data_IF_330126327577
#
_entry.id   IF_330126327577
#
_cell.length_a   1.000
_cell.length_b   1.000
_cell.length_c   1.000
_cell.angle_alpha   90.00
_cell.angle_beta   90.00
_cell.angle_gamma   90.00
#
_symmetry.space_group_name_H-M   'P 1'
#
loop_
_entity.id
_entity.type
_entity.pdbx_description
1 polymer ?
#
# COMPACT_ATOMS: atom_id res chain seq x y z
N UNK A 1 -25.16 -14.94 24.13
CA UNK A 1 -25.69 -16.09 24.11
C UNK A 1 -25.33 -16.85 22.76
N UNK A 2 -24.97 -17.97 22.74
CA UNK A 2 -24.56 -18.56 21.45
C UNK A 2 -25.41 -18.57 20.14
N UNK A 3 -25.02 -18.28 19.49
CA UNK A 3 -25.30 -18.60 17.91
C UNK A 3 -24.33 -19.01 16.88
N UNK A 4 -24.32 -20.35 15.96
CA UNK A 4 -23.75 -21.63 16.10
C UNK A 4 -23.58 -21.52 14.23
N UNK A 5 -22.70 -21.56 13.73
CA UNK A 5 -22.31 -22.40 12.09
C UNK A 5 -22.42 -21.08 10.73
N UNK A 6 -21.36 -21.10 10.31
CA UNK A 6 -21.03 -21.96 9.13
C UNK A 6 -19.64 -21.80 8.70
N UNK A 7 -18.72 -23.44 8.75
CA UNK A 7 -17.50 -23.34 8.17
C UNK A 7 -17.57 -23.93 6.67
N UNK A 8 -16.93 -23.19 6.02
CA UNK A 8 -16.55 -24.19 4.47
C UNK A 8 -15.39 -24.73 4.18
N UNK A 9 -14.52 -25.53 4.36
CA UNK A 9 -13.47 -26.49 3.53
C UNK A 9 -12.55 -26.18 2.84
N UNK A 10 -11.46 -26.60 4.18
CA UNK A 10 -10.08 -27.18 4.10
C UNK A 10 -9.67 -27.58 2.38
N UNK A 11 -8.95 -27.20 1.84
CA UNK A 11 -8.72 -28.56 0.64
C UNK A 11 -7.05 -28.71 0.82
N UNK A 12 -6.00 -29.81 0.90
CA UNK A 12 -4.95 -30.36 1.19
C UNK A 12 -4.82 -30.66 -0.41
N UNK A 13 -3.22 -30.02 -0.58
CA UNK A 13 -2.64 -30.93 -1.90
C UNK A 13 -1.18 -30.84 -1.36
N UNK A 14 -0.79 -32.41 -1.06
CA UNK A 14 0.25 -32.78 -0.85
C UNK A 14 0.58 -33.41 -2.01
N UNK A 15 1.81 -32.62 -2.38
CA UNK A 15 2.69 -33.20 -3.29
C UNK A 15 4.62 -33.62 -2.84
N UNK A 16 5.05 -34.57 -2.80
CA UNK A 16 6.58 -34.75 -2.38
C UNK A 16 7.55 -34.77 -3.08
N UNK A 17 8.70 -34.60 -2.28
CA UNK A 17 10.49 -34.80 -1.87
C UNK A 17 10.70 -34.64 -3.34
N UNK A 18 12.65 -34.33 -3.43
CA UNK A 18 13.21 -34.66 -4.66
C UNK A 18 14.37 -33.71 -4.43
N UNK A 19 15.43 -34.32 -3.10
CA UNK A 19 16.90 -34.30 -2.87
C UNK A 19 17.97 -33.11 -3.69
N UNK A 20 18.54 -32.35 -2.65
CA UNK A 20 19.83 -31.43 -2.77
C UNK A 20 20.82 -31.63 -3.93
N UNK A 21 21.12 -30.23 -4.50
CA UNK A 21 22.83 -30.01 -4.38
C UNK A 21 22.70 -28.57 -4.44
N UNK A 22 23.93 -28.33 -3.29
CA UNK A 22 24.78 -27.61 -2.95
C UNK A 22 25.67 -27.31 -4.37
N UNK A 23 26.07 -26.33 -4.69
CA UNK A 23 27.32 -25.67 -5.84
C UNK A 23 26.89 -24.35 -5.35
N UNK A 24 28.59 -23.78 -5.22
CA UNK A 24 28.78 -22.29 -4.69
C UNK A 24 29.68 -21.68 -6.35
N UNK A 25 29.40 -20.80 -6.06
CA UNK A 25 30.28 -19.47 -6.58
C UNK A 25 30.71 -19.28 -8.59
N UNK A 26 30.14 -18.13 -8.64
CA UNK A 26 30.45 -17.89 -10.18
C UNK A 26 30.14 -16.25 -10.69
N UNK A 27 30.91 -15.30 -10.14
CA UNK A 27 31.05 -14.21 -11.00
C UNK A 27 30.08 -13.09 -11.48
N UNK A 28 30.02 -11.56 -11.56
CA UNK A 28 29.15 -10.63 -12.10
C UNK A 28 29.21 -10.19 -13.47
N UNK A 29 28.11 -10.48 -14.12
CA UNK A 29 27.93 -10.06 -15.55
C UNK A 29 26.45 -10.13 -16.03
N UNK A 30 25.54 -9.30 -15.16
CA UNK A 30 23.94 -9.54 -15.35
C UNK A 30 24.31 -7.91 -16.63
N UNK A 31 23.78 -8.04 -17.24
CA UNK A 31 23.76 -6.92 -18.50
C UNK A 31 22.57 -5.72 -17.51
N UNK A 32 22.68 -4.84 -17.30
CA UNK A 32 21.74 -3.83 -16.80
C UNK A 32 20.60 -3.56 -17.48
N UNK A 33 20.21 -4.14 -18.34
CA UNK A 33 18.76 -4.41 -19.50
C UNK A 33 17.96 -5.57 -19.23
N UNK A 34 18.12 -6.37 -18.13
CA UNK A 34 17.43 -7.62 -18.01
C UNK A 34 16.92 -7.62 -16.68
N UNK A 35 16.97 -6.94 -15.88
CA UNK A 35 16.39 -6.81 -14.73
C UNK A 35 14.95 -6.74 -13.92
N UNK A 36 14.30 -8.19 -14.67
CA UNK A 36 13.09 -8.30 -13.73
C UNK A 36 12.99 -8.26 -12.70
N UNK A 37 12.69 -7.15 -12.17
CA UNK A 37 13.35 -6.49 -10.68
C UNK A 37 12.99 -7.74 -9.54
N UNK A 38 14.26 -8.04 -9.03
CA UNK A 38 14.05 -9.83 -7.94
C UNK A 38 13.14 -9.25 -6.99
N UNK A 39 12.60 -10.04 -6.94
CA UNK A 39 11.72 -9.70 -5.75
C UNK A 39 12.09 -9.86 -4.49
N UNK A 40 11.37 -8.98 -3.55
CA UNK A 40 11.76 -9.27 -2.13
C UNK A 40 11.00 -9.46 -1.40
N UNK A 41 11.28 -9.58 0.18
CA UNK A 41 10.04 -9.96 0.97
C UNK A 41 11.33 -9.54 2.09
N UNK A 42 10.15 -9.70 3.86
CA UNK A 42 11.11 -9.88 5.07
C UNK A 42 11.76 -11.00 4.68
N UNK A 43 11.82 -11.68 4.44
CA UNK A 43 12.60 -13.28 4.33
C UNK A 43 13.61 -13.34 3.38
N UNK A 44 13.52 -12.54 2.16
CA UNK A 44 14.21 -11.91 1.05
C UNK A 44 15.05 -10.94 0.59
N UNK A 45 15.87 -10.89 1.40
CA UNK A 45 16.79 -9.06 1.22
C UNK A 45 17.00 -9.17 -0.35
N UNK A 46 17.05 -7.75 -0.65
CA UNK A 46 17.67 -7.44 -2.20
C UNK A 46 19.17 -7.93 -2.14
N UNK A 47 19.87 -7.48 -3.42
CA UNK A 47 21.32 -7.15 -3.55
C UNK A 47 22.38 -6.35 -2.69
N UNK A 48 23.18 -6.35 -2.54
CA UNK A 48 23.68 -5.06 -1.86
C UNK A 48 23.56 -3.90 -2.96
N UNK A 49 23.32 -2.29 -1.87
CA UNK A 49 23.01 -1.40 -3.15
C UNK A 49 21.53 -0.99 -3.60
N UNK A 50 20.77 -2.62 -3.06
CA UNK A 50 19.48 -2.09 -3.35
C UNK A 50 18.42 -1.84 -2.06
N UNK A 51 17.10 -1.57 -2.58
CA UNK A 51 16.35 -1.44 -1.09
C UNK A 51 15.44 -2.37 -1.80
N UNK A 52 14.14 -2.93 -0.86
CA UNK A 52 13.21 -3.90 -0.67
C UNK A 52 11.65 -2.70 -0.84
N UNK A 53 11.52 -2.23 -2.02
CA UNK A 53 10.68 -1.39 -1.55
C UNK A 53 8.55 -1.83 -2.62
N UNK A 54 7.65 -2.03 -1.94
CA UNK A 54 6.62 -2.84 -2.36
C UNK A 54 6.82 -4.26 -2.71
N UNK A 55 7.91 -5.24 -2.31
CA UNK A 55 8.07 -6.51 -2.83
C UNK A 55 8.78 -6.45 -3.99
N UNK A 56 9.61 -4.94 -4.63
CA UNK A 56 10.52 -5.14 -5.50
C UNK A 56 12.27 -4.69 -4.74
N UNK A 57 12.81 -5.00 -5.47
CA UNK A 57 14.46 -4.53 -5.17
C UNK A 57 14.32 -3.24 -6.12
N UNK A 58 14.57 -1.78 -5.54
CA UNK A 58 15.24 -0.86 -5.86
C UNK A 58 16.73 -0.74 -6.12
N UNK A 59 17.01 0.00 -7.14
CA UNK A 59 18.01 0.55 -7.29
C UNK A 59 18.88 1.62 -6.61
N UNK A 60 19.49 2.59 -6.33
CA UNK A 60 19.32 3.55 -5.55
C UNK A 60 20.08 4.53 -6.72
N UNK A 61 19.62 5.76 -7.27
CA UNK A 61 19.91 6.77 -8.21
C UNK A 61 19.84 8.08 -7.25
N UNK A 62 20.92 8.75 -8.70
CA UNK A 62 20.91 10.11 -7.98
C UNK A 62 19.98 10.99 -9.41
N UNK A 63 19.78 10.49 -10.79
CA UNK A 63 19.14 11.46 -11.77
C UNK A 63 18.59 9.82 -12.90
N UNK A 64 17.39 10.33 -13.20
CA UNK A 64 16.51 9.45 -14.00
C UNK A 64 17.84 8.57 -15.29
N UNK A 65 19.02 9.09 -15.54
CA UNK A 65 19.93 8.05 -16.29
C UNK A 65 20.04 6.95 -15.40
N UNK A 66 20.21 6.59 -14.14
CA UNK A 66 20.63 5.35 -13.25
C UNK A 66 18.91 4.68 -13.47
N UNK A 67 18.06 5.32 -13.94
CA UNK A 67 16.97 4.36 -13.89
C UNK A 67 16.60 3.60 -15.33
N UNK A 68 15.70 2.21 -15.18
CA UNK A 68 15.27 1.70 -16.26
C UNK A 68 14.34 2.76 -16.90
N UNK A 69 14.03 2.50 -18.47
CA UNK A 69 13.39 3.52 -19.31
C UNK A 69 11.68 3.58 -18.67
N UNK A 70 11.02 3.14 -17.94
CA UNK A 70 9.90 2.98 -17.62
C UNK A 70 9.59 3.40 -16.19
N UNK A 71 11.02 3.63 -15.42
CA UNK A 71 11.29 4.62 -14.15
C UNK A 71 11.83 5.14 -14.01
N UNK A 72 11.76 6.19 -12.58
CA UNK A 72 12.41 7.34 -12.84
C UNK A 72 12.85 7.82 -11.57
N UNK A 73 14.07 8.37 -11.11
CA UNK A 73 14.67 8.57 -9.24
C UNK A 73 14.16 9.42 -9.01
N UNK A 74 13.38 8.96 -8.18
CA UNK A 74 12.28 9.73 -7.47
C UNK A 74 13.26 10.67 -6.20
N UNK A 75 13.63 11.52 -6.22
CA UNK A 75 14.81 12.42 -6.14
C UNK A 75 13.93 13.39 -5.11
N UNK A 76 12.29 13.68 -4.96
CA UNK A 76 11.63 14.60 -3.51
C UNK A 76 11.25 13.52 -2.92
N UNK A 77 11.51 12.28 -3.13
CA UNK A 77 11.18 11.03 -1.61
C UNK A 77 11.81 11.92 -0.73
N UNK A 78 11.64 12.22 0.67
CA UNK A 78 12.07 12.17 2.05
C UNK A 78 12.06 11.63 3.23
N UNK A 79 11.81 10.27 2.45
CA UNK A 79 11.52 9.06 3.22
C UNK A 79 12.71 8.79 3.65
N UNK A 80 13.87 8.70 2.55
CA UNK A 80 15.28 7.97 3.15
C UNK A 80 16.54 9.43 2.68
N UNK A 81 17.67 9.21 2.82
CA UNK A 81 18.53 10.07 2.89
C UNK A 81 19.48 9.41 1.30
N UNK A 82 18.31 8.94 0.25
CA UNK A 82 18.94 8.15 -0.94
C UNK A 82 17.80 7.93 -1.64
N UNK A 83 17.61 8.56 -2.95
CA UNK A 83 16.53 8.48 -4.23
C UNK A 83 16.80 6.92 -4.37
N UNK A 84 15.58 6.18 -5.22
CA UNK A 84 15.52 5.23 -5.93
C UNK A 84 14.79 5.07 -7.16
N UNK A 85 15.12 4.31 -7.99
CA UNK A 85 14.54 4.12 -9.38
C UNK A 85 12.76 3.66 -8.43
N UNK A 86 12.09 4.44 -8.97
CA UNK A 86 10.89 3.96 -8.83
C UNK A 86 9.87 3.87 -10.42
N UNK A 87 9.11 2.83 -10.23
CA UNK A 87 8.17 2.72 -11.91
C UNK A 87 7.32 4.06 -11.93
N UNK A 88 7.51 4.30 -12.97
CA UNK A 88 7.14 5.93 -13.14
C UNK A 88 4.93 5.27 -13.77
N UNK A 89 4.87 4.18 -13.49
CA UNK A 89 3.17 4.08 -13.67
C UNK A 89 3.05 2.89 -12.32
N UNK A 90 1.95 3.46 -11.25
CA UNK A 90 1.72 2.74 -10.44
C UNK A 90 0.56 1.32 -11.11
N UNK A 91 0.93 0.23 -10.64
CA UNK A 91 0.17 -0.80 -11.60
C UNK A 91 -1.16 -1.18 -11.07
N UNK A 92 -2.38 -1.28 -11.74
CA UNK A 92 -3.58 -1.05 -11.32
C UNK A 92 -4.12 -2.86 -11.57
N UNK A 93 -5.03 -3.28 -10.68
CA UNK A 93 -5.45 -4.46 -10.68
C UNK A 93 -6.53 -5.12 -10.07
N UNK A 94 -7.51 -5.46 -10.75
CA UNK A 94 -8.88 -6.35 -9.93
C UNK A 94 -8.59 -7.38 -9.51
N UNK A 95 -7.50 -8.15 -9.40
CA UNK A 95 -7.53 -9.55 -8.78
C UNK A 95 -6.37 -9.82 -8.46
N UNK A 96 -5.54 -10.79 -7.42
CA UNK A 96 -4.33 -10.89 -7.33
C UNK A 96 -3.41 -11.57 -8.19
N UNK A 97 -4.33 -12.13 -9.39
CA UNK A 97 -3.13 -13.13 -10.66
C UNK A 97 -2.97 -12.22 -11.09
N UNK A 98 -3.34 -10.73 -11.16
CA UNK A 98 -1.99 -9.14 -11.93
C UNK A 98 -1.07 -8.65 -11.41
N UNK A 99 -1.32 -9.06 -10.04
CA UNK A 99 -0.14 -8.62 -9.53
C UNK A 99 1.16 -9.86 -9.28
N UNK A 100 2.55 -8.88 -9.26
CA UNK A 100 3.48 -9.90 -8.87
C UNK A 100 3.59 -11.00 -7.52
N UNK A 101 4.03 -12.02 -7.94
CA UNK A 101 3.71 -13.26 -6.77
C UNK A 101 4.03 -13.20 -5.60
N UNK A 102 4.71 -12.17 -4.91
CA UNK A 102 4.88 -11.70 -3.65
C UNK A 102 3.82 -10.56 -3.08
N UNK A 103 2.68 -9.51 -4.05
CA UNK A 103 1.56 -8.56 -3.88
C UNK A 103 0.05 -9.67 -4.00
N UNK A 104 -0.35 -8.76 -3.34
CA UNK A 104 -2.19 -8.70 -3.59
C UNK A 104 -2.59 -7.81 -3.71
N UNK A 105 -3.88 -7.98 -4.44
CA UNK A 105 -4.43 -6.80 -4.88
C UNK A 105 -5.01 -5.88 -3.81
N UNK A 106 -4.78 -5.05 -3.33
CA UNK A 106 -6.02 -3.92 -2.57
C UNK A 106 -6.49 -2.70 -3.30
N UNK A 107 -7.80 -2.46 -2.69
CA UNK A 107 -8.91 -1.38 -3.47
C UNK A 107 -8.01 -1.42 -4.67
N UNK A 108 -7.68 -2.39 -5.79
CA UNK A 108 -7.14 -1.64 -7.15
C UNK A 108 -5.59 -1.80 -7.46
N UNK A 109 -5.23 -1.64 -6.39
CA UNK A 109 -3.47 -1.28 -6.83
C UNK A 109 -2.82 -2.46 -6.39
N UNK A 110 -1.58 -2.60 -6.52
CA UNK A 110 -0.77 -3.95 -6.23
C UNK A 110 -0.07 -3.66 -5.28
N UNK A 111 -0.45 -4.04 -3.85
CA UNK A 111 0.77 -4.11 -2.76
C UNK A 111 1.43 -5.23 -2.01
N UNK A 112 2.42 -5.14 -1.24
CA UNK A 112 3.19 -6.20 -1.26
C UNK A 112 2.02 -7.25 -0.10
N UNK A 113 1.89 -8.54 -0.10
CA UNK A 113 1.62 -9.50 0.49
C UNK A 113 1.76 -9.09 1.68
N UNK A 114 1.33 -8.65 2.94
CA UNK A 114 1.60 -8.94 4.59
C UNK A 114 2.13 -10.01 4.64
N UNK A 115 3.02 -10.47 5.20
CA UNK A 115 4.38 -11.32 6.14
C UNK A 115 3.32 -12.20 6.79
N UNK A 116 3.45 -13.26 6.57
CA UNK A 116 2.79 -14.64 7.50
C UNK A 116 2.78 -14.43 9.36
N UNK A 117 3.73 -14.07 8.92
CA UNK A 117 4.75 -13.55 10.97
C UNK A 117 5.01 -12.13 10.54
N UNK A 118 3.93 -11.20 10.64
CA UNK A 118 4.58 -9.75 10.44
C UNK A 118 5.55 -9.11 11.41
N UNK A 119 6.28 -8.84 11.20
CA UNK A 119 6.98 -7.90 12.85
C UNK A 119 5.93 -6.80 13.77
N UNK A 120 5.80 -6.99 14.86
CA UNK A 120 5.17 -5.83 15.81
C UNK A 120 5.35 -4.86 15.39
N UNK A 121 4.35 -4.29 14.93
CA UNK A 121 3.99 -2.38 14.65
C UNK A 121 3.07 -1.70 15.31
N UNK A 122 3.37 -0.43 15.54
CA UNK A 122 2.42 0.47 16.55
C UNK A 122 1.73 1.18 15.78
N UNK A 123 0.24 0.79 15.33
CA UNK A 123 -0.56 1.79 14.96
C UNK A 123 -0.79 3.34 15.57
N UNK A 124 -0.99 3.09 16.50
CA UNK A 124 -1.25 4.39 17.36
C UNK A 124 0.36 5.56 17.80
N UNK A 125 0.99 5.65 16.84
CA UNK A 125 1.67 6.78 16.70
C UNK A 125 1.58 8.30 16.14
N UNK A 126 1.36 9.02 16.87
CA UNK A 126 1.16 10.26 16.12
C UNK A 126 2.37 10.46 14.88
N UNK A 127 3.50 10.09 14.97
CA UNK A 127 4.55 10.69 14.14
C UNK A 127 4.77 9.69 12.82
N UNK A 128 3.97 8.85 13.01
CA UNK A 128 3.82 7.64 11.95
C UNK A 128 5.49 6.69 12.38
N UNK A 129 6.27 6.82 13.26
CA UNK A 129 7.16 6.31 13.67
C UNK A 129 6.84 4.69 14.41
N UNK A 130 5.57 3.90 13.47
CA UNK A 130 4.97 3.37 13.97
C UNK A 130 5.71 1.74 14.04
N UNK A 131 7.29 1.80 13.85
CA UNK A 131 7.74 0.69 13.75
C UNK A 131 7.94 0.12 12.62
N UNK A 132 7.38 0.21 11.31
CA UNK A 132 7.40 -0.09 9.88
C UNK A 132 8.52 0.63 9.57
N UNK A 133 8.77 -0.04 8.05
CA UNK A 133 10.44 1.29 6.86
C UNK A 133 9.04 2.11 7.01
N UNK A 134 9.96 3.38 5.98
CA UNK A 134 9.28 4.49 5.62
C UNK A 134 8.49 4.54 4.70
N UNK A 135 8.26 3.25 3.95
CA UNK A 135 7.60 2.50 3.01
C UNK A 135 5.96 2.18 3.17
N UNK A 136 6.03 1.34 4.36
CA UNK A 136 5.12 0.91 5.03
C UNK A 136 4.37 1.48 6.37
N UNK A 137 2.93 1.15 6.23
CA UNK A 137 2.13 1.92 7.41
C UNK A 137 2.00 0.53 8.40
N UNK A 138 1.76 0.51 9.60
CA UNK A 138 1.31 0.04 10.68
C UNK A 138 -0.11 0.12 10.69
N UNK A 139 -0.72 -0.93 10.02
CA UNK A 139 -2.44 -1.16 9.60
C UNK A 139 -2.73 -2.14 11.11
N UNK A 140 -3.64 -2.16 11.72
CA UNK A 140 -4.17 -2.62 12.35
C UNK A 140 -5.17 -3.24 11.89
N UNK A 141 -6.08 -4.35 11.64
CA UNK A 141 -6.65 -5.26 10.52
C UNK A 141 -7.91 -5.23 11.75
N UNK A 142 -7.80 -5.30 12.82
CA UNK A 142 -8.94 -5.73 13.29
C UNK A 142 -9.03 -4.54 14.94
N UNK A 143 -9.77 -3.42 15.64
CA UNK A 143 -9.78 -2.96 16.59
C UNK A 143 -10.10 -4.32 17.54
N UNK A 144 -10.18 -5.51 17.63
CA UNK A 144 -10.46 -6.34 18.56
C UNK A 144 -9.48 -7.10 18.84
N UNK A 145 -8.36 -7.18 18.37
CA UNK A 145 -6.91 -7.60 18.37
C UNK A 145 -7.10 -8.96 18.54
N UNK A 146 -8.08 -9.99 17.44
CA UNK A 146 -7.99 -11.01 16.45
C UNK A 146 -6.33 -10.98 15.54
N UNK A 147 -6.23 -10.48 15.15
CA UNK A 147 -4.75 -10.08 14.32
C UNK A 147 -4.49 -9.04 14.70
N UNK A 148 -3.10 -9.58 14.97
CA UNK A 148 -1.65 -8.96 15.09
C UNK A 148 -1.38 -7.79 13.89
N UNK A 149 -1.28 -6.27 14.28
CA UNK A 149 -0.67 -5.18 13.27
C UNK A 149 0.36 -5.52 12.49
N UNK A 150 -0.18 -4.99 11.36
CA UNK A 150 1.34 -5.42 10.50
C UNK A 150 1.59 -4.29 9.79
N UNK A 151 2.81 -4.00 8.95
CA UNK A 151 3.26 -2.86 8.31
C UNK A 151 2.68 -3.22 6.64
N UNK A 152 1.19 -2.38 6.36
CA UNK A 152 1.54 -2.72 5.05
C UNK A 152 2.42 -1.82 4.21
N UNK A 153 2.66 -2.08 3.05
CA UNK A 153 3.28 -1.47 2.14
C UNK A 153 2.22 -0.87 1.01
N UNK A 154 2.61 0.15 0.55
CA UNK A 154 2.03 0.40 -0.92
C UNK A 154 2.55 0.48 -2.36
N UNK A 155 1.59 0.83 -2.94
CA UNK A 155 2.42 0.98 -4.12
C UNK A 155 3.49 2.67 -4.26
N UNK A 156 4.26 2.47 -5.09
CA UNK A 156 5.17 4.06 -5.45
C UNK A 156 4.43 5.04 -5.86
N UNK A 157 4.05 6.56 -5.58
CA UNK A 157 3.73 7.38 -6.61
C UNK A 157 4.32 7.43 -8.07
N UNK A 158 3.55 7.84 -8.91
CA UNK A 158 4.03 8.20 -10.31
C UNK A 158 5.26 9.10 -10.52
N UNK A 159 5.77 9.38 -11.20
CA UNK A 159 6.67 10.22 -11.14
C UNK A 159 5.75 11.85 -11.05
N UNK A 160 4.76 12.37 -11.74
CA UNK A 160 3.80 13.41 -11.29
C UNK A 160 3.06 13.21 -10.30
N UNK A 161 3.46 12.64 -9.10
CA UNK A 161 3.12 12.49 -8.01
C UNK A 161 1.45 11.98 -7.96
N UNK A 162 0.61 11.77 -9.47
CA UNK A 162 -0.10 11.08 -9.20
C UNK A 162 -0.80 9.69 -8.79
N UNK A 163 -2.06 8.93 -8.14
CA UNK A 163 -2.17 7.84 -7.84
C UNK A 163 -3.30 7.65 -8.66
N UNK A 164 -3.47 6.29 -9.22
CA UNK A 164 -4.65 5.57 -9.53
C UNK A 164 -5.96 5.49 -8.97
N UNK A 165 -6.73 6.09 -9.18
CA UNK A 165 -7.85 5.84 -7.94
C UNK A 165 -8.47 4.73 -7.60
N UNK A 166 -7.85 3.41 -8.22
CA UNK A 166 -8.35 2.18 -8.07
C UNK A 166 -10.01 2.23 -7.78
N UNK A 167 -10.19 0.99 -6.95
CA UNK A 167 -11.07 1.13 -6.39
C UNK A 167 -11.94 1.67 -5.45
N UNK A 168 -11.08 2.30 -4.73
CA UNK A 168 -11.10 2.74 -3.04
C UNK A 168 -10.64 4.08 -3.20
N UNK A 169 -9.95 4.95 -4.17
CA UNK A 169 -9.17 6.35 -4.09
C UNK A 169 -8.31 6.27 -3.61
N UNK A 170 -7.06 7.14 -4.20
CA UNK A 170 -5.81 6.99 -3.76
C UNK A 170 -5.19 8.26 -3.87
N UNK A 171 -4.22 9.36 -2.89
CA UNK A 171 -3.67 10.11 -2.98
C UNK A 171 -1.62 9.66 -2.60
N UNK A 172 -1.21 10.57 -3.41
CA UNK A 172 0.38 10.31 -2.73
C UNK A 172 0.66 10.74 -1.74
N UNK A 173 1.18 10.24 -0.95
CA UNK A 173 1.88 10.74 0.22
C UNK A 173 3.54 11.56 -0.22
N UNK A 174 2.93 12.98 -0.75
CA UNK A 174 3.93 14.01 -1.16
C UNK A 174 4.67 14.53 0.27
N UNK A 175 4.82 14.24 1.59
CA UNK A 175 5.12 14.78 2.65
C UNK A 175 3.55 15.23 3.92
N UNK A 176 2.43 14.23 3.87
CA UNK A 176 1.38 14.73 4.50
C UNK A 176 1.70 13.45 6.03
N UNK A 177 2.10 12.39 5.72
CA UNK A 177 2.71 11.08 6.49
C UNK A 177 4.06 11.87 6.66
N UNK A 178 4.31 12.53 8.48
CA UNK A 178 5.72 12.55 8.41
C UNK A 178 6.75 11.23 8.75
N UNK A 179 7.66 11.11 8.16
CA UNK A 179 8.60 10.30 8.70
C UNK A 179 8.21 9.16 7.62
N UNK A 180 7.23 9.29 6.80
CA UNK A 180 7.23 8.18 5.57
C UNK A 180 7.21 8.98 4.17
N UNK A 181 7.91 7.83 3.27
CA UNK A 181 8.32 8.38 1.47
C UNK A 181 7.14 8.22 0.89
N UNK A 182 7.03 8.45 -0.16
CA UNK A 182 5.97 8.60 -1.12
C UNK A 182 5.49 7.53 -1.84
N UNK A 183 4.33 7.34 -1.49
CA UNK A 183 3.84 6.08 -1.65
C UNK A 183 1.90 6.47 -1.91
N UNK A 184 1.05 5.58 -2.56
CA UNK A 184 0.01 5.97 -2.85
C UNK A 184 -0.57 5.67 -1.35
N UNK A 185 -1.37 6.26 -0.95
CA UNK A 185 -2.13 5.97 0.21
C UNK A 185 -3.68 5.58 -0.23
N UNK A 186 -3.93 4.31 -0.34
CA UNK A 186 -5.23 4.07 -0.49
C UNK A 186 -6.51 4.55 0.15
N UNK A 187 -7.64 4.62 -0.30
CA UNK A 187 -8.74 5.11 0.51
C UNK A 187 -8.64 6.72 0.50
N UNK A 188 -7.59 7.27 0.64
CA UNK A 188 -7.48 9.05 0.83
C UNK A 188 -7.46 9.37 -0.33
N UNK A 189 -8.14 10.89 0.08
CA UNK A 189 -8.23 12.05 -0.80
C UNK A 189 -8.21 13.31 -1.09
N UNK A 190 -7.36 14.33 -1.64
CA UNK A 190 -7.30 15.74 -1.39
C UNK A 190 -8.40 16.09 -1.61
N UNK A 191 -9.38 15.77 -2.83
CA UNK A 191 -10.54 16.32 -3.58
C UNK A 191 -11.20 15.13 -4.47
N UNK A 192 -12.37 15.00 -4.78
CA UNK A 192 -13.48 13.96 -5.32
C UNK A 192 -12.08 13.71 -7.00
N UNK A 193 -11.11 13.99 -7.33
CA UNK A 193 -10.29 13.75 -8.42
C UNK A 193 -9.53 12.24 -7.79
N UNK A 194 -9.17 12.54 -6.29
CA UNK A 194 -8.93 11.18 -5.95
C UNK A 194 -9.51 9.48 -5.64
N UNK A 195 -10.97 10.37 -5.70
CA UNK A 195 -11.78 9.07 -5.68
C UNK A 195 -12.33 8.40 -6.87
N UNK A 196 -12.59 7.30 -6.98
CA UNK A 196 -13.11 6.32 -7.39
C UNK A 196 -14.43 7.60 -8.59
N UNK A 197 -15.27 6.98 -9.70
CA UNK A 197 -16.15 7.81 -10.31
C UNK A 197 -17.70 7.87 -9.18
N UNK A 198 -18.25 9.00 -9.00
CA UNK A 198 -19.19 8.77 -8.18
C UNK A 198 -19.48 8.66 -6.90
N UNK A 199 -17.96 8.68 -6.19
CA UNK A 199 -17.51 9.08 -5.29
C UNK A 199 -17.17 10.44 -4.52
N UNK A 200 -17.36 10.72 -3.28
CA UNK A 200 -17.35 11.73 -2.60
C UNK A 200 -15.95 11.87 -1.92
N UNK A 201 -14.92 12.84 -1.61
CA UNK A 201 -14.17 12.94 -0.82
C UNK A 201 -14.82 13.81 0.71
N UNK A 202 -14.38 13.19 1.61
CA UNK A 202 -15.14 13.29 2.85
C UNK A 202 -14.08 14.06 3.68
N UNK A 203 -13.99 14.84 4.24
CA UNK A 203 -13.18 15.41 5.16
C UNK A 203 -13.66 15.50 6.65
N UNK A 204 -12.69 15.06 7.51
CA UNK A 204 -12.94 14.54 8.91
C UNK A 204 -13.08 16.11 9.89
N UNK A 205 -13.06 16.93 9.47
CA UNK A 205 -13.58 18.09 9.97
C UNK A 205 -12.93 19.32 8.59
N UNK A 206 -13.24 20.94 8.77
CA UNK A 206 -13.44 21.75 8.56
C UNK A 206 -11.42 21.89 8.02
N UNK A 207 -11.34 22.27 7.13
CA UNK A 207 -9.82 22.80 7.25
C UNK A 207 -8.84 21.81 6.83
N UNK A 208 -9.12 20.05 6.88
CA UNK A 208 -8.31 19.42 6.67
C UNK A 208 -7.61 18.98 5.66
N UNK A 209 -6.62 19.03 5.41
CA UNK A 209 -6.49 18.53 3.58
C UNK A 209 -6.57 17.56 3.12
N UNK A 210 -6.57 16.48 3.94
CA UNK A 210 -6.97 14.88 3.74
C UNK A 210 -8.18 15.06 4.20
N UNK A 211 -8.73 13.63 3.43
CA UNK A 211 -10.25 13.03 3.74
C UNK A 211 -10.08 11.68 3.03
N UNK A 212 -11.45 10.89 3.41
CA UNK A 212 -11.58 9.58 2.93
C UNK A 212 -12.41 9.48 1.70
N UNK A 213 -11.98 8.77 0.71
CA UNK A 213 -13.16 8.43 -0.13
C UNK A 213 -14.47 7.79 0.03
N UNK A 214 -15.82 8.27 -0.16
CA UNK A 214 -16.66 7.84 0.10
C UNK A 214 -17.73 7.54 -0.93
N UNK A 215 -18.10 5.80 -1.08
CA UNK A 215 -19.22 5.86 -2.02
C UNK A 215 -21.04 5.95 -1.57
N UNK A 216 -20.76 6.81 -0.54
CA UNK A 216 -22.37 7.50 0.05
C UNK A 216 -22.98 5.78 0.56
N UNK A 217 -22.80 4.99 1.19
CA UNK A 217 -23.27 3.65 1.56
C UNK A 217 -24.14 3.61 2.78
N UNK A 218 -24.18 2.52 3.04
CA UNK A 218 -24.37 2.53 4.61
C UNK A 218 -23.32 2.38 5.18
N UNK A 219 -22.59 3.09 6.56
CA UNK A 219 -21.79 2.80 7.27
C UNK A 219 -20.31 4.06 7.02
N UNK A 220 -20.45 4.17 5.96
CA UNK A 220 -19.04 5.08 5.31
C UNK A 220 -19.29 6.60 5.60
N UNK A 221 -18.13 7.17 5.69
CA UNK A 221 -18.09 8.67 6.25
C UNK A 221 -18.55 9.72 5.19
N UNK A 222 -19.16 10.36 6.08
CA UNK A 222 -19.79 11.36 6.08
C UNK A 222 -19.57 12.68 6.33
N UNK A 223 -20.21 13.87 5.62
CA UNK A 223 -19.72 15.34 6.85
C UNK A 223 -21.65 16.48 6.37
N UNK A 224 -21.69 16.07 5.39
CA UNK A 224 -23.42 16.25 4.82
C UNK A 224 -24.35 15.38 4.16
N UNK A 225 -25.47 15.12 3.94
CA UNK A 225 -26.85 14.28 3.69
C UNK A 225 -25.96 14.10 2.04
N UNK A 226 -25.21 15.20 1.43
CA UNK A 226 -25.48 15.07 -0.23
C UNK A 226 -24.22 14.13 -0.48
N UNK A 227 -23.30 13.72 0.36
CA UNK A 227 -22.39 12.66 1.03
C UNK A 227 -23.05 10.97 0.55
N UNK A 228 -24.53 11.16 1.14
CA UNK A 228 -24.76 9.95 1.51
C UNK A 228 -26.02 9.81 0.32
N UNK A 229 -26.02 8.25 -0.32
CA UNK A 229 -27.23 7.82 -1.56
C UNK A 229 -28.24 7.52 -0.61
N UNK A 230 -28.78 7.58 0.82
CA UNK A 230 -29.87 7.53 1.16
C UNK A 230 -29.84 9.45 1.96
N UNK A 231 -28.96 10.00 1.20
CA UNK A 231 -29.26 11.36 1.77
C UNK A 231 -29.59 11.89 3.41
N UNK A 232 -28.98 11.05 4.10
CA UNK A 232 -28.70 10.52 5.63
C UNK A 232 -27.76 10.83 5.74
N UNK A 233 -27.01 11.79 6.74
CA UNK A 233 -25.36 11.78 7.28
C UNK A 233 -25.33 11.80 9.03
N UNK A 234 -25.66 10.81 9.04
CA UNK A 234 -25.49 10.98 11.03
C UNK A 234 -23.81 11.28 11.81
N UNK A 235 -23.87 12.54 12.31
CA UNK A 235 -22.91 12.88 12.73
C UNK A 235 -23.32 13.77 14.21
N UNK A 236 -22.17 13.40 14.89
CA UNK A 236 -22.25 14.77 16.32
C UNK A 236 -21.39 15.76 16.09
N UNK A 237 -21.57 16.81 16.31
CA UNK A 237 -20.69 18.05 16.09
C UNK A 237 -19.39 17.81 16.54
N UNK A 238 -18.35 18.26 15.01
CA UNK A 238 -16.32 17.98 15.21
C UNK A 238 -17.06 16.44 14.80
N UNK A 239 -17.45 15.67 14.66
CA UNK A 239 -17.14 14.32 14.42
C UNK A 239 -17.50 13.96 13.61
N UNK A 240 -16.86 13.20 12.43
CA UNK A 240 -17.17 12.24 10.99
C UNK A 240 -18.38 11.87 11.09
N UNK A 241 -19.22 12.01 10.41
CA UNK A 241 -20.42 11.03 10.42
C UNK A 241 -20.53 10.13 9.83
N UNK A 242 -22.07 8.76 9.73
CA UNK A 242 -21.73 8.31 8.93
C UNK A 242 -23.02 7.99 8.02
N UNK A 243 -23.18 7.39 6.97
CA UNK A 243 -23.98 7.43 6.08
C UNK A 243 -25.49 5.82 6.73
N UNK A 244 -26.34 6.93 6.80
CA UNK A 244 -27.36 5.62 7.14
C UNK A 244 -28.10 5.42 6.03
#
# INVERSE_FOLDING_TARGET
MKHFVMGLFLAMAVVGCGSTKDDDGGGPDENPSEQSGALCSASKACPSGQFCFNGLCALGCQSNANCAADQYCDAEDTGTLASYCKSKNVPTCTSNSQCLSNQVCIEGLCSLAPPANPPSCNPETSDFKDGCDNYSVCLDPDDDGSRQPYCASFAPCAEDGACPTGLGGAVCNDGYLANKGRFCMQGICRDNSNCPSSWSCVKPFTGAVLGFCSPGAFGFPCSENAHCKSGQCFSAPGVLGTCM
#
